data_IF_578874952937
#
_entry.id   IF_578874952937
#
_cell.length_a   1.000
_cell.length_b   1.000
_cell.length_c   1.000
_cell.angle_alpha   90.00
_cell.angle_beta   90.00
_cell.angle_gamma   90.00
#
_symmetry.space_group_name_H-M   'P 1'
#
loop_
_entity.id
_entity.type
_entity.pdbx_description
1 polymer ?
#
# COMPACT_ATOMS: atom_id res chain seq x y z
N UNK A 1 51.64 8.85 24.51
CA UNK A 1 50.96 8.02 23.87
C UNK A 1 49.67 7.91 24.03
N UNK A 2 49.18 8.25 25.38
CA UNK A 2 47.19 8.05 25.84
C UNK A 2 46.50 8.59 24.40
N UNK A 3 46.81 10.67 24.41
CA UNK A 3 46.38 10.88 23.28
C UNK A 3 46.36 10.32 21.75
N UNK A 4 46.42 9.53 21.61
CA UNK A 4 46.54 8.84 20.31
C UNK A 4 45.61 7.51 20.38
N UNK A 5 46.04 7.18 21.21
CA UNK A 5 44.97 5.74 21.57
C UNK A 5 43.55 6.69 21.98
N UNK A 6 42.92 7.69 22.41
CA UNK A 6 42.14 8.23 22.43
C UNK A 6 41.49 8.97 21.39
N UNK A 7 42.35 9.05 20.73
CA UNK A 7 41.79 9.14 19.16
C UNK A 7 41.28 8.28 17.97
N UNK A 8 42.12 7.67 18.44
CA UNK A 8 42.20 5.73 17.41
C UNK A 8 40.72 4.68 18.37
N UNK A 9 40.41 4.87 19.17
CA UNK A 9 38.86 4.29 19.91
C UNK A 9 37.73 5.52 19.72
N UNK A 10 38.55 6.62 19.50
CA UNK A 10 36.79 7.66 18.99
C UNK A 10 37.04 7.11 17.54
N UNK A 11 37.38 7.35 16.50
CA UNK A 11 37.36 6.75 15.59
C UNK A 11 37.10 6.01 15.20
N UNK A 12 37.21 4.81 16.28
CA UNK A 12 36.59 3.14 16.09
C UNK A 12 35.07 3.23 16.53
N UNK A 13 35.31 3.82 17.31
CA UNK A 13 33.46 3.83 18.36
C UNK A 13 32.63 4.65 16.99
N UNK A 14 33.35 5.58 16.53
CA UNK A 14 31.97 6.35 15.38
C UNK A 14 32.61 5.62 14.18
N UNK A 15 33.17 4.72 13.99
CA UNK A 15 32.67 3.93 12.30
C UNK A 15 31.89 2.83 12.93
N UNK A 16 32.17 2.14 14.15
CA UNK A 16 31.35 1.05 14.42
C UNK A 16 29.82 1.45 14.43
N UNK A 17 29.32 2.94 14.84
CA UNK A 17 27.75 3.32 15.26
C UNK A 17 27.31 4.04 14.25
N UNK A 18 28.43 4.42 13.19
CA UNK A 18 27.74 4.91 11.74
C UNK A 18 27.71 3.49 11.27
N UNK A 19 28.39 2.56 11.30
CA UNK A 19 28.11 1.14 10.59
C UNK A 19 26.67 0.40 11.07
N UNK A 20 26.58 0.59 12.28
CA UNK A 20 25.60 0.37 13.18
C UNK A 20 24.12 0.87 13.22
N UNK A 21 24.12 2.27 12.59
CA UNK A 21 23.46 3.15 11.79
C UNK A 21 22.96 2.62 10.52
N UNK A 22 24.16 2.18 9.43
CA UNK A 22 24.06 2.27 8.04
C UNK A 22 23.41 0.61 8.41
N UNK A 23 23.41 -0.39 9.04
CA UNK A 23 22.81 -1.52 9.56
C UNK A 23 21.77 -1.60 9.65
N UNK A 24 21.19 -0.83 10.63
CA UNK A 24 19.68 -0.21 10.95
C UNK A 24 18.80 0.10 10.14
N UNK A 25 19.59 0.53 8.80
CA UNK A 25 18.96 1.49 7.96
C UNK A 25 18.69 0.85 6.41
N UNK A 26 19.88 0.03 6.66
CA UNK A 26 19.77 -1.67 5.86
C UNK A 26 18.43 -2.17 5.65
N UNK A 27 18.52 -2.99 7.29
CA UNK A 27 17.44 -3.53 7.71
C UNK A 27 15.73 -2.85 7.91
N UNK A 28 16.13 -1.68 8.24
CA UNK A 28 14.81 -0.89 8.05
C UNK A 28 14.22 -0.51 5.98
N UNK A 29 15.09 -1.02 5.59
CA UNK A 29 15.17 -0.98 3.84
C UNK A 29 14.68 -2.23 3.49
N UNK A 30 15.16 -3.21 4.01
CA UNK A 30 15.14 -4.75 3.77
C UNK A 30 13.62 -5.05 4.22
N UNK A 31 13.13 -4.69 5.52
CA UNK A 31 12.03 -4.88 6.16
C UNK A 31 10.66 -3.86 5.52
N UNK A 32 11.34 -2.99 4.48
CA UNK A 32 10.50 -2.26 4.06
C UNK A 32 9.71 -0.90 4.79
N UNK A 33 10.20 -0.93 5.79
CA UNK A 33 10.02 0.40 6.91
C UNK A 33 10.43 1.57 6.51
N UNK A 34 11.61 1.90 5.56
CA UNK A 34 12.40 2.79 4.89
C UNK A 34 11.03 3.43 3.02
N UNK A 35 10.63 2.29 3.15
CA UNK A 35 9.53 2.89 1.89
C UNK A 35 8.45 3.64 2.87
N UNK A 36 7.99 4.65 1.96
CA UNK A 36 6.88 5.58 2.34
C UNK A 36 5.72 4.58 2.56
N UNK A 37 5.70 3.15 2.94
CA UNK A 37 4.70 2.14 3.34
C UNK A 37 4.53 1.96 4.65
N UNK A 38 5.24 2.41 5.26
CA UNK A 38 5.55 2.14 6.86
C UNK A 38 4.37 2.53 7.52
N UNK A 39 2.83 1.70 7.46
CA UNK A 39 1.58 2.16 7.76
C UNK A 39 0.44 2.18 7.19
N UNK A 40 1.25 0.95 5.91
CA UNK A 40 -0.07 1.07 4.59
C UNK A 40 -0.68 -0.26 4.86
N UNK A 41 -0.56 -1.00 5.72
CA UNK A 41 -1.03 -2.81 6.24
C UNK A 41 -2.26 -2.39 6.78
N UNK A 42 -2.93 -1.33 6.88
CA UNK A 42 -4.55 -1.35 7.68
C UNK A 42 -5.17 -1.82 7.38
N UNK A 43 -5.53 -3.52 7.68
CA UNK A 43 -7.04 -3.98 7.45
C UNK A 43 -7.73 -3.72 8.30
N UNK A 44 -8.75 -3.10 7.55
CA UNK A 44 -10.20 -2.23 8.05
C UNK A 44 -11.27 -2.94 8.04
N UNK A 45 -11.79 -2.72 9.48
CA UNK A 45 -13.10 -3.44 9.74
C UNK A 45 -13.96 -2.98 8.40
N UNK A 46 -15.02 -4.52 8.17
CA UNK A 46 -16.19 -4.27 7.26
C UNK A 46 -17.03 -3.63 8.15
N UNK A 47 -17.80 -2.79 7.31
CA UNK A 47 -19.00 -2.30 8.28
C UNK A 47 -20.08 -3.14 8.37
N UNK A 48 -21.20 -2.40 9.13
CA UNK A 48 -22.14 -3.74 9.28
C UNK A 48 -22.92 -4.17 8.07
N UNK A 49 -23.44 -3.18 7.28
CA UNK A 49 -23.34 -3.67 5.84
C UNK A 49 -23.41 -4.20 5.21
N UNK A 50 -22.28 -4.47 5.04
CA UNK A 50 -20.96 -4.90 4.42
C UNK A 50 -21.30 -6.97 5.22
N UNK A 51 -21.22 -7.02 6.32
CA UNK A 51 -20.98 -8.05 7.03
C UNK A 51 -23.00 -9.13 6.61
N UNK A 52 -23.59 -8.00 7.12
CA UNK A 52 -25.07 -7.98 6.29
C UNK A 52 -25.17 -9.15 5.05
N UNK A 53 -24.26 -8.02 4.05
CA UNK A 53 -24.45 -8.82 2.90
C UNK A 53 -23.92 -10.12 2.84
N UNK A 54 -22.68 -10.57 3.47
CA UNK A 54 -21.80 -11.40 3.47
C UNK A 54 -23.01 -12.84 4.40
N UNK A 55 -23.39 -12.19 5.49
CA UNK A 55 -24.51 -12.93 5.99
C UNK A 55 -25.61 -13.51 4.90
N UNK A 56 -26.10 -12.59 4.42
CA UNK A 56 -27.22 -12.82 2.97
C UNK A 56 -26.54 -13.50 2.01
N UNK A 57 -25.53 -13.43 1.74
CA UNK A 57 -24.91 -14.76 0.73
C UNK A 57 -24.74 -15.85 1.24
N UNK A 58 -24.08 -16.18 1.91
CA UNK A 58 -24.46 -17.48 2.72
C UNK A 58 -25.70 -18.22 2.97
N UNK A 59 -26.71 -17.15 3.68
CA UNK A 59 -27.90 -18.31 4.24
C UNK A 59 -28.62 -18.07 2.74
N UNK A 60 -27.94 -17.57 1.25
CA UNK A 60 -29.13 -17.20 -0.12
C UNK A 60 -28.65 -19.07 -0.60
N UNK A 61 -27.35 -19.28 -0.27
CA UNK A 61 -26.76 -20.59 -1.05
C UNK A 61 -26.77 -21.45 0.03
N UNK A 62 -26.92 -21.51 1.01
CA UNK A 62 -26.70 -22.73 2.21
C UNK A 62 -27.65 -23.89 1.33
N UNK A 63 -26.98 -24.92 1.47
CA UNK A 63 -27.49 -26.31 1.33
C UNK A 63 -27.81 -27.09 2.45
N UNK A 64 -28.53 -27.67 2.16
CA UNK A 64 -29.06 -28.96 3.74
C UNK A 64 -27.58 -29.30 4.73
N UNK A 65 -26.89 -29.17 4.11
CA UNK A 65 -25.33 -30.10 4.58
C UNK A 65 -24.43 -28.39 4.90
N UNK A 66 -24.92 -27.09 4.70
CA UNK A 66 -24.15 -26.03 4.96
C UNK A 66 -24.42 -25.88 6.77
N UNK A 67 -24.08 -26.65 7.90
CA UNK A 67 -24.06 -26.23 8.98
C UNK A 67 -23.74 -25.97 10.21
N UNK A 68 -23.04 -24.88 9.77
CA UNK A 68 -21.59 -23.39 9.87
C UNK A 68 -21.29 -22.09 9.49
N UNK A 69 -22.73 -21.97 9.16
CA UNK A 69 -22.51 -20.73 8.42
C UNK A 69 -22.36 -18.76 9.84
N UNK A 70 -22.35 -19.33 10.89
CA UNK A 70 -21.82 -18.27 11.43
C UNK A 70 -20.28 -18.70 11.83
N UNK A 71 -19.29 -19.76 11.22
CA UNK A 71 -18.14 -19.76 11.17
C UNK A 71 -17.88 -19.13 10.21
N UNK A 72 -18.13 -19.99 9.12
CA UNK A 72 -17.78 -19.13 7.66
C UNK A 72 -18.24 -18.03 7.53
N UNK A 73 -19.36 -17.16 7.93
CA UNK A 73 -19.09 -15.91 8.23
C UNK A 73 -18.27 -15.03 8.71
N UNK A 74 -17.42 -15.87 9.65
CA UNK A 74 -16.25 -15.21 10.58
C UNK A 74 -15.01 -15.14 9.61
N UNK A 75 -15.02 -16.27 9.01
CA UNK A 75 -13.54 -16.56 7.15
C UNK A 75 -13.85 -15.26 6.76
N UNK A 76 -15.48 -15.55 6.30
CA UNK A 76 -15.53 -15.12 4.90
C UNK A 76 -15.18 -13.08 4.63
N UNK A 77 -15.55 -12.72 6.33
CA UNK A 77 -15.32 -11.29 7.07
C UNK A 77 -13.81 -11.02 7.05
N UNK A 78 -13.06 -12.27 7.53
CA UNK A 78 -11.46 -11.81 7.37
C UNK A 78 -10.96 -11.60 6.13
N UNK A 79 -11.25 -12.80 5.00
CA UNK A 79 -11.00 -12.79 3.63
C UNK A 79 -11.09 -12.16 2.88
N UNK A 80 -12.28 -11.17 3.16
CA UNK A 80 -13.20 -9.90 2.15
C UNK A 80 -12.18 -8.97 3.02
N UNK A 81 -11.98 -8.09 4.34
CA UNK A 81 -11.39 -7.21 4.87
C UNK A 81 -9.61 -7.72 4.01
N UNK A 82 -8.88 -8.31 3.83
CA UNK A 82 -7.89 -8.53 3.44
C UNK A 82 -8.08 -8.34 2.02
N UNK A 83 -8.77 -8.95 1.17
CA UNK A 83 -8.79 -8.59 -0.28
C UNK A 83 -8.95 -7.38 -0.38
N UNK A 84 -10.17 -6.30 0.34
CA UNK A 84 -10.07 -4.79 0.35
C UNK A 84 -8.70 -4.44 0.41
N UNK A 85 -7.96 -4.60 1.77
CA UNK A 85 -6.71 -3.96 1.89
C UNK A 85 -5.21 -4.35 0.69
N UNK A 86 -5.65 -5.35 0.33
CA UNK A 86 -4.50 -5.88 -0.73
C UNK A 86 -5.10 -5.07 -1.87
N UNK A 87 -6.30 -4.54 -2.18
CA UNK A 87 -6.81 -3.74 -3.53
C UNK A 87 -6.30 -2.60 -3.53
N UNK A 88 -6.67 -2.08 -2.40
CA UNK A 88 -5.95 -0.57 -2.05
C UNK A 88 -4.53 -0.25 -1.37
N UNK A 89 -3.72 -1.61 -1.00
CA UNK A 89 -2.25 -1.08 -1.43
C UNK A 89 -1.99 -1.21 -2.91
N UNK A 90 -2.40 -2.18 -3.99
CA UNK A 90 -2.13 -2.48 -5.25
C UNK A 90 -2.28 -0.75 -6.20
N UNK A 91 -3.59 -0.25 -5.64
CA UNK A 91 -3.79 0.55 -5.85
C UNK A 91 -2.48 2.24 -6.07
N UNK A 92 -2.28 2.04 -4.42
CA UNK A 92 -1.48 2.94 -4.28
C UNK A 92 -0.15 2.93 -4.47
N UNK A 93 0.57 1.60 -4.83
CA UNK A 93 1.58 1.00 -5.05
C UNK A 93 1.95 1.05 -6.72
N UNK A 94 0.94 0.70 -7.69
CA UNK A 94 0.73 1.20 -9.02
C UNK A 94 0.74 2.82 -9.01
N UNK A 95 0.06 3.29 -8.49
CA UNK A 95 -0.31 4.78 -8.68
C UNK A 95 1.31 5.88 -8.82
N UNK A 96 2.33 5.06 -7.56
CA UNK A 96 3.30 5.86 -7.09
C UNK A 96 4.17 5.59 -8.25
N UNK A 97 4.33 4.31 -9.17
CA UNK A 97 5.28 3.98 -10.16
C UNK A 97 4.66 4.58 -11.42
N UNK A 98 3.75 5.08 -11.53
CA UNK A 98 3.07 5.59 -12.57
C UNK A 98 3.48 7.22 -12.50
N UNK A 99 2.89 7.26 -11.17
CA UNK A 99 3.80 8.79 -10.96
C UNK A 99 5.05 9.01 -11.11
N UNK A 100 6.11 8.15 -11.03
CA UNK A 100 7.45 7.85 -11.34
C UNK A 100 7.87 7.89 -13.03
N UNK A 101 6.77 6.94 -13.72
CA UNK A 101 7.06 6.91 -15.09
C UNK A 101 7.01 8.15 -15.68
N UNK A 102 5.62 8.97 -15.27
CA UNK A 102 5.10 10.11 -15.47
C UNK A 102 6.18 10.88 -15.61
N UNK A 103 7.07 11.70 -14.75
CA UNK A 103 7.88 11.95 -14.04
C UNK A 103 9.38 12.05 -14.96
N UNK A 104 9.67 10.75 -15.05
CA UNK A 104 10.70 10.30 -16.65
C UNK A 104 10.12 10.63 -17.65
N UNK A 105 8.82 10.45 -18.47
CA UNK A 105 8.87 10.57 -19.69
C UNK A 105 8.15 12.32 -20.24
N UNK A 106 8.12 12.59 -18.83
CA UNK A 106 8.06 14.31 -19.24
C UNK A 106 8.96 15.48 -20.16
N UNK A 107 10.10 14.73 -20.88
CA UNK A 107 11.07 15.32 -20.87
C UNK A 107 11.23 14.32 -22.83
N UNK A 108 9.88 13.97 -22.68
CA UNK A 108 9.64 12.76 -24.36
C UNK A 108 8.60 13.39 -25.15
N UNK A 109 8.29 13.25 -26.26
CA UNK A 109 7.31 14.02 -27.31
C UNK A 109 6.02 13.96 -26.55
N UNK A 110 4.97 14.91 -26.47
CA UNK A 110 3.55 14.04 -26.08
C UNK A 110 3.02 13.12 -26.53
N UNK A 111 2.08 12.03 -25.74
CA UNK A 111 1.98 10.79 -26.28
C UNK A 111 2.66 9.74 -25.57
N UNK A 112 4.05 9.82 -25.45
CA UNK A 112 4.68 9.04 -24.73
C UNK A 112 4.47 8.31 -23.54
N UNK A 113 3.88 9.14 -22.32
CA UNK A 113 3.52 8.89 -21.45
C UNK A 113 2.26 7.48 -21.68
N UNK A 114 0.89 8.17 -22.64
CA UNK A 114 0.30 7.19 -23.16
C UNK A 114 0.51 6.18 -23.81
N UNK A 115 1.31 5.97 -24.09
CA UNK A 115 1.81 4.98 -25.13
C UNK A 115 2.38 3.83 -24.34
N UNK A 116 3.43 4.15 -22.98
CA UNK A 116 3.88 3.57 -21.92
C UNK A 116 2.51 3.05 -21.07
N UNK A 117 2.09 3.54 -20.64
CA UNK A 117 0.42 3.25 -20.18
C UNK A 117 -0.07 1.74 -21.28
N UNK A 118 -0.01 1.97 -22.19
CA UNK A 118 -0.95 1.30 -23.23
C UNK A 118 -0.08 -0.38 -23.05
N UNK A 119 0.86 0.33 -23.30
CA UNK A 119 2.25 -0.95 -23.32
C UNK A 119 2.67 -1.86 -22.04
N UNK A 120 2.04 -1.18 -20.85
CA UNK A 120 2.45 -1.69 -19.63
C UNK A 120 0.87 -2.39 -18.84
N UNK A 121 -0.29 -1.69 -19.16
CA UNK A 121 -1.17 -2.21 -18.27
C UNK A 121 -2.34 -2.79 -19.64
N UNK A 122 -1.99 -2.93 -21.05
CA UNK A 122 -2.98 -2.93 -22.02
C UNK A 122 -4.16 -1.84 -22.32
N UNK A 123 -4.51 -0.85 -21.37
CA UNK A 123 -5.36 0.23 -21.59
C UNK A 123 -4.52 1.48 -20.61
N UNK A 124 -5.71 2.87 -21.12
CA UNK A 124 -5.24 4.05 -20.46
C UNK A 124 -5.45 3.68 -19.17
N UNK A 125 -7.00 3.76 -19.03
CA UNK A 125 -8.05 3.77 -17.68
C UNK A 125 -7.77 3.32 -16.72
N UNK A 126 -7.26 2.61 -16.27
CA UNK A 126 -6.88 1.61 -15.06
C UNK A 126 -5.80 2.10 -14.84
N UNK A 127 -4.79 2.72 -14.98
CA UNK A 127 -3.19 3.32 -14.92
C UNK A 127 -3.80 4.77 -14.31
N UNK A 128 -4.66 5.22 -15.18
CA UNK A 128 -4.88 6.99 -14.78
C UNK A 128 -5.91 6.90 -13.59
N UNK A 129 -7.08 5.62 -13.31
CA UNK A 129 -7.54 5.85 -12.00
C UNK A 129 -6.68 5.55 -10.61
N UNK A 130 -5.61 4.77 -11.13
CA UNK A 130 -4.73 4.66 -10.06
C UNK A 130 -3.97 5.31 -9.54
N UNK A 131 -3.57 6.44 -10.75
CA UNK A 131 -2.63 7.53 -10.47
C UNK A 131 -3.42 8.70 -9.95
N UNK A 132 -4.76 9.03 -10.23
CA UNK A 132 -5.45 10.19 -9.64
C UNK A 132 -5.80 9.68 -8.44
N UNK A 133 -6.00 8.23 -7.79
CA UNK A 133 -6.10 7.82 -6.47
C UNK A 133 -5.23 8.25 -5.73
N UNK A 134 -3.59 8.09 -6.48
CA UNK A 134 -2.67 7.84 -5.53
C UNK A 134 -2.31 9.69 -5.30
N UNK A 135 -2.66 10.24 -6.13
CA UNK A 135 -2.26 11.45 -5.99
C UNK A 135 -3.11 12.53 -4.98
N UNK A 136 -4.76 11.96 -5.08
CA UNK A 136 -5.83 12.72 -3.89
C UNK A 136 -5.17 11.72 -2.64
N UNK A 137 -4.74 10.45 -2.48
CA UNK A 137 -4.29 9.75 -1.16
C UNK A 137 -3.12 10.56 -0.64
N UNK A 138 -2.17 10.82 -1.66
CA UNK A 138 -0.54 11.53 -1.14
C UNK A 138 -1.15 13.41 -0.52
N UNK A 139 -2.29 13.86 -1.14
CA UNK A 139 -2.86 14.80 -0.46
C UNK A 139 -3.33 14.95 0.47
N UNK A 140 -3.86 14.11 1.16
CA UNK A 140 -4.50 13.95 2.72
C UNK A 140 -3.81 13.73 3.56
N UNK A 141 -3.80 14.23 5.18
CA UNK A 141 -3.27 14.19 6.17
C UNK A 141 -3.71 12.89 6.82
N UNK A 142 -2.78 12.08 7.56
CA UNK A 142 -2.53 11.06 7.80
C UNK A 142 -4.17 10.35 8.54
N UNK A 143 -4.65 11.44 9.35
CA UNK A 143 -6.38 10.98 9.92
C UNK A 143 -7.01 10.77 8.70
N UNK A 144 -7.36 11.71 7.38
CA UNK A 144 -7.89 11.44 6.22
C UNK A 144 -7.60 10.53 5.50
N UNK A 145 -6.08 9.64 5.29
CA UNK A 145 -6.53 8.58 4.61
C UNK A 145 -6.78 7.23 4.82
N UNK A 146 -7.13 6.85 6.84
CA UNK A 146 -7.51 6.01 6.85
C UNK A 146 -9.48 6.02 6.09
N UNK A 147 -10.08 7.26 6.23
CA UNK A 147 -11.43 7.63 5.84
C UNK A 147 -11.24 7.03 4.42
N UNK A 148 -10.53 7.81 3.44
CA UNK A 148 -10.19 7.45 2.36
C UNK A 148 -9.98 5.86 1.76
N UNK A 149 -9.14 5.22 2.84
CA UNK A 149 -9.32 3.68 2.42
C UNK A 149 -10.70 2.90 2.32
N UNK A 150 -11.68 3.36 3.52
CA UNK A 150 -12.92 2.79 3.36
C UNK A 150 -13.65 3.26 2.34
N UNK A 151 -13.47 4.53 1.92
CA UNK A 151 -14.38 5.04 0.76
C UNK A 151 -14.49 4.40 -0.76
N UNK A 152 -15.44 4.07 -1.55
CA UNK A 152 -15.57 3.38 -2.83
C UNK A 152 -14.63 3.88 -3.77
N UNK A 153 -13.37 3.30 -4.49
CA UNK A 153 -12.41 3.87 -5.15
C UNK A 153 -12.95 4.80 -6.07
N UNK A 154 -13.89 4.15 -6.54
CA UNK A 154 -14.37 4.73 -8.04
C UNK A 154 -14.97 6.36 -7.32
N UNK A 155 -15.35 6.44 -6.13
CA UNK A 155 -15.90 7.83 -5.70
C UNK A 155 -14.99 8.63 -5.91
N UNK A 156 -13.42 8.33 -6.04
CA UNK A 156 -12.43 9.11 -5.79
C UNK A 156 -12.02 9.48 -7.55
N UNK A 157 -12.93 8.68 -8.44
CA UNK A 157 -11.84 9.09 -9.54
C UNK A 157 -13.27 9.33 -10.91
N UNK A 158 -14.19 9.51 -10.21
CA UNK A 158 -14.73 10.07 -10.78
C UNK A 158 -15.42 11.42 -10.58
#
# INVERSE_FOLDING_TARGET
MSKVNDLLSNRLKKKEHDSAKMHALAERSSAGQLSGFAGVFQVSKLNEEEQDQLKKILTSHATEESHEVDKDLYELIAITSEVKAINSQAIILHGERIKKAQTVLKKYKDGAFTDWLIHTYGNRQTPYNFLQYFEFYSALSLDLREIAQEMPKQAIYT
#
